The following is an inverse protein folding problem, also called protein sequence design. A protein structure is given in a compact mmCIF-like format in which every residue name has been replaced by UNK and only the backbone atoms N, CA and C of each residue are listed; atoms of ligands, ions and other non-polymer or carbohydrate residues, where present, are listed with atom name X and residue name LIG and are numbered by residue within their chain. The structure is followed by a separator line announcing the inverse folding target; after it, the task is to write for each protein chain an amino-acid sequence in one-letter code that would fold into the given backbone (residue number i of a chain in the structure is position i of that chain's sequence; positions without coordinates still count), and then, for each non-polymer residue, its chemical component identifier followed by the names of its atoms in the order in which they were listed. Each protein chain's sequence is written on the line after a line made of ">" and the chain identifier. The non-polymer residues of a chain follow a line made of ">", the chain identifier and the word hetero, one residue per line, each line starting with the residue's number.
data_IF_447012996212
#
_entry.id   IF_447012996212
#
_cell.length_a   1.000
_cell.length_b   1.000
_cell.length_c   1.000
_cell.angle_alpha   90.00
_cell.angle_beta   90.00
_cell.angle_gamma   90.00
#
_symmetry.space_group_name_H-M   'P 1'
#
loop_
_entity.id
_entity.type
_entity.pdbx_description
1 polymer ?
#
# COMPACT_ATOMS: atom_id res chain seq x y z
N UNK A 1 -9.73 10.80 -22.94
CA UNK A 1 -10.10 9.42 -22.81
C UNK A 1 -10.40 9.37 -22.73
N UNK A 2 -9.97 9.50 -22.62
CA UNK A 2 -10.10 8.21 -22.80
C UNK A 2 -10.74 7.82 -23.29
N UNK A 3 -10.05 8.36 -22.93
CA UNK A 3 -10.56 7.47 -23.13
C UNK A 3 -10.42 7.08 -23.86
N UNK A 4 -10.30 7.25 -23.29
CA UNK A 4 -10.50 6.21 -23.43
C UNK A 4 -10.42 6.13 -23.42
N UNK A 5 -9.57 6.40 -23.67
CA UNK A 5 -9.79 5.63 -23.32
C UNK A 5 -10.15 5.55 -23.42
N UNK A 6 -10.16 5.44 -23.35
CA UNK A 6 -10.46 4.61 -23.55
C UNK A 6 -10.26 4.22 -23.12
N UNK A 7 -9.69 5.17 -23.22
CA UNK A 7 -10.22 4.23 -23.18
C UNK A 7 -9.72 3.65 -23.51
N UNK A 8 -10.35 3.74 -23.33
CA UNK A 8 -10.49 3.50 -22.88
C UNK A 8 -10.88 2.49 -23.02
N UNK A 9 -10.17 3.06 -22.72
CA UNK A 9 -10.55 2.23 -22.84
C UNK A 9 -10.85 2.26 -22.73
N UNK A 10 -10.90 2.41 -21.90
CA UNK A 10 -11.82 1.23 -22.52
C UNK A 10 -11.57 0.92 -22.01
N UNK A 11 -11.62 1.37 -21.99
CA UNK A 11 -12.49 1.19 -21.78
C UNK A 11 -12.79 0.34 -22.05
N UNK A 12 -13.06 0.72 -21.30
CA UNK A 12 -13.88 0.16 -21.16
C UNK A 12 -14.37 0.30 -20.33
N UNK A 13 -14.63 0.43 -21.03
CA UNK A 13 -15.49 0.38 -19.93
C UNK A 13 -15.94 0.94 -19.24
N UNK A 14 -16.31 0.94 -19.55
CA UNK A 14 -17.17 0.90 -18.59
C UNK A 14 -15.79 1.50 -17.83
N UNK A 15 -16.56 1.76 -17.99
CA UNK A 15 -15.67 1.72 -17.05
C UNK A 15 -15.54 1.30 -15.70
N UNK A 16 -14.90 0.58 -15.78
CA UNK A 16 -14.70 -0.29 -14.81
C UNK A 16 -13.22 0.48 -13.32
N UNK A 17 -13.36 1.10 -12.39
CA UNK A 17 -12.58 1.50 -11.76
C UNK A 17 -11.41 0.93 -11.41
N UNK A 18 -10.03 0.97 -11.36
CA UNK A 18 -9.29 0.32 -10.41
C UNK A 18 -9.38 0.38 -9.48
N UNK A 19 -8.76 -1.27 -9.02
CA UNK A 19 -8.94 -1.25 -7.37
C UNK A 19 -8.59 0.04 -6.56
N UNK A 20 -7.09 0.68 -6.99
CA UNK A 20 -6.27 1.80 -6.36
C UNK A 20 -7.85 2.89 -6.46
N UNK A 21 -8.36 2.93 -7.26
CA UNK A 21 -9.53 4.19 -7.23
C UNK A 21 -10.63 3.64 -6.10
N UNK A 22 -11.00 2.86 -6.18
CA UNK A 22 -12.16 2.36 -5.29
C UNK A 22 -11.81 2.19 -4.25
N UNK A 23 -10.40 1.98 -3.77
CA UNK A 23 -9.64 2.41 -2.05
C UNK A 23 -9.64 3.99 -2.00
N UNK A 24 -9.33 4.17 -3.11
CA UNK A 24 -9.40 6.03 -2.77
C UNK A 24 -10.97 6.44 -2.48
N UNK A 25 -11.77 5.95 -3.35
CA UNK A 25 -13.04 6.69 -2.88
C UNK A 25 -13.45 5.78 -1.11
N UNK A 26 -13.67 4.78 -0.82
CA UNK A 26 -13.68 4.46 0.12
C UNK A 26 -12.67 4.95 1.93
N UNK A 27 -11.48 5.37 1.48
CA UNK A 27 -10.69 6.15 2.00
C UNK A 27 -10.77 7.72 2.49
N UNK A 28 -11.59 8.21 1.44
CA UNK A 28 -11.83 9.60 1.17
C UNK A 28 -10.31 9.84 0.73
N UNK A 29 -9.20 9.47 -0.03
CA UNK A 29 -8.36 9.92 -0.22
C UNK A 29 -8.72 10.82 -1.94
N UNK A 30 -7.36 12.19 -1.78
CA UNK A 30 -7.76 12.94 -2.62
C UNK A 30 -7.98 12.23 -4.18
N UNK A 31 -8.10 12.15 -5.25
CA UNK A 31 -8.38 11.70 -6.48
C UNK A 31 -6.57 11.87 -7.34
N UNK A 32 -5.90 12.92 -6.74
CA UNK A 32 -4.74 13.38 -7.26
C UNK A 32 -3.50 12.42 -6.86
N UNK A 33 -4.31 11.83 -5.06
CA UNK A 33 -2.94 11.26 -4.56
C UNK A 33 -2.49 9.85 -5.63
N UNK A 34 -1.01 9.60 -5.23
CA UNK A 34 -0.71 8.38 -5.83
C UNK A 34 -0.40 7.27 -4.67
N UNK A 35 -0.79 6.17 -5.62
CA UNK A 35 -0.69 5.00 -4.57
C UNK A 35 0.75 4.11 -4.52
N UNK A 36 1.25 4.38 -3.49
CA UNK A 36 2.90 4.23 -3.30
C UNK A 36 2.73 2.70 -3.32
N UNK A 37 2.00 2.02 -2.66
CA UNK A 37 2.10 0.40 -2.19
C UNK A 37 1.71 0.04 -1.52
N UNK A 38 1.82 -1.38 -0.96
CA UNK A 38 1.48 -1.72 0.75
C UNK A 38 2.31 -1.67 1.60
N UNK A 39 2.55 -1.41 2.45
CA UNK A 39 3.40 -1.60 3.66
C UNK A 39 2.88 -2.45 4.75
N UNK A 40 3.98 -2.60 6.11
CA UNK A 40 3.78 -3.65 7.23
C UNK A 40 4.04 -2.18 8.39
N UNK A 41 2.38 -2.33 9.04
CA UNK A 41 2.76 -1.41 10.26
C UNK A 41 2.69 -2.43 11.40
N UNK A 42 3.23 -1.95 12.59
CA UNK A 42 3.18 -2.34 13.61
C UNK A 42 2.24 -2.10 14.66
N UNK A 43 1.13 -2.92 14.89
CA UNK A 43 -0.42 -2.13 15.90
C UNK A 43 0.32 -2.02 16.86
N UNK A 44 0.93 -2.01 17.68
CA UNK A 44 0.74 -1.62 18.68
C UNK A 44 1.72 -0.58 18.93
N UNK A 45 2.97 -0.13 18.35
CA UNK A 45 3.76 0.84 18.04
C UNK A 45 3.33 1.78 17.34
N UNK A 46 2.76 1.52 16.50
CA UNK A 46 2.79 2.31 15.34
C UNK A 46 4.00 2.55 14.13
N UNK A 47 4.91 1.87 14.11
CA UNK A 47 5.99 1.66 13.57
C UNK A 47 5.97 1.24 11.76
N UNK A 48 6.35 1.20 10.96
CA UNK A 48 5.96 0.95 9.84
C UNK A 48 7.38 -0.02 9.49
N UNK A 49 7.12 -0.85 8.82
CA UNK A 49 8.54 -1.92 8.42
C UNK A 49 9.47 -0.71 7.72
N UNK A 50 10.73 -1.12 7.97
CA UNK A 50 11.43 -0.43 6.75
C UNK A 50 11.95 -1.03 6.22
N UNK A 51 12.58 -2.26 6.01
CA UNK A 51 13.41 -3.52 5.80
C UNK A 51 12.73 -5.22 6.29
N UNK A 52 12.94 -5.73 4.95
CA UNK A 52 12.65 -7.21 5.60
C UNK A 52 13.65 -8.14 4.65
N UNK A 53 14.30 -8.62 5.17
CA UNK A 53 14.90 -9.94 4.65
C UNK A 53 14.72 -11.43 5.26
N UNK A 54 14.34 -12.32 4.39
CA UNK A 54 14.19 -13.34 5.15
C UNK A 54 15.69 -14.71 4.27
N UNK A 55 16.35 -15.62 5.27
CA UNK A 55 17.27 -15.63 5.13
C UNK A 55 17.53 -16.92 5.76
N UNK A 56 17.36 -18.16 4.93
CA UNK A 56 17.24 -19.56 5.18
C UNK A 56 15.72 -19.75 6.63
N UNK A 57 16.05 -19.88 8.13
CA UNK A 57 14.64 -19.46 8.45
C UNK A 57 14.63 -18.73 9.01
N UNK A 58 15.97 -17.39 9.61
CA UNK A 58 15.84 -16.60 9.94
C UNK A 58 14.83 -15.20 9.52
N UNK A 59 14.85 -14.16 10.41
CA UNK A 59 14.23 -13.29 9.26
C UNK A 59 14.63 -12.01 10.30
N UNK A 60 15.18 -10.95 9.22
CA UNK A 60 15.66 -9.58 10.07
C UNK A 60 14.87 -8.50 9.37
N UNK A 61 14.12 -7.75 10.10
CA UNK A 61 13.49 -7.26 9.65
C UNK A 61 13.68 -5.05 10.64
N UNK A 62 14.13 -4.36 10.06
CA UNK A 62 14.02 -3.05 10.75
C UNK A 62 12.66 -2.36 10.56
N UNK A 63 12.52 -0.93 12.10
CA UNK A 63 11.08 -0.60 11.75
C UNK A 63 11.83 1.08 11.71
N UNK A 64 10.54 2.10 10.94
CA UNK A 64 10.58 2.92 11.61
C UNK A 64 9.45 3.93 11.79
N UNK A 65 9.82 5.00 11.95
CA UNK A 65 8.60 6.20 12.84
C UNK A 65 7.99 6.82 11.34
N UNK A 66 8.72 7.05 10.28
CA UNK A 66 8.78 7.76 9.11
C UNK A 66 7.68 6.99 8.48
N UNK A 67 6.46 7.10 7.80
CA UNK A 67 6.14 6.77 6.31
C UNK A 67 6.89 7.20 5.36
N UNK A 68 8.02 7.67 5.41
CA UNK A 68 8.64 8.06 3.62
C UNK A 68 9.58 6.71 3.60
N UNK A 69 9.90 6.37 4.69
CA UNK A 69 10.80 5.07 4.81
C UNK A 69 10.61 4.10 4.87
N UNK A 70 9.15 3.84 5.05
CA UNK A 70 8.46 2.53 5.09
C UNK A 70 8.83 1.98 3.67
N UNK A 71 9.08 0.43 3.85
CA UNK A 71 9.46 -0.59 3.00
C UNK A 71 7.93 -0.81 2.10
N UNK A 72 7.90 -0.79 0.73
CA UNK A 72 6.83 -0.41 0.10
C UNK A 72 6.55 -1.87 -0.90
N UNK A 73 5.69 -2.63 -1.05
CA UNK A 73 5.28 -3.69 -1.29
C UNK A 73 4.63 -3.73 -2.42
N UNK A 74 4.97 -3.83 -3.67
CA UNK A 74 3.97 -3.98 -4.53
C UNK A 74 2.64 -4.55 -4.46
N UNK A 75 2.82 -6.19 -4.40
CA UNK A 75 1.50 -7.07 -4.98
C UNK A 75 0.96 -7.38 -3.39
N UNK A 76 -0.24 -7.75 -3.52
CA UNK A 76 -1.23 -7.59 -1.72
C UNK A 76 -0.78 -9.20 -1.14
N UNK A 77 -0.71 -10.18 -2.79
CA UNK A 77 0.09 -11.49 -1.71
C UNK A 77 1.73 -11.74 -1.39
N UNK A 78 2.18 -10.66 -1.74
CA UNK A 78 3.66 -10.37 -1.50
C UNK A 78 3.50 -9.78 0.35
N UNK A 79 2.59 -8.63 0.46
CA UNK A 79 2.40 -8.07 1.81
C UNK A 79 1.46 -9.00 2.74
N UNK A 80 0.54 -9.70 2.46
CA UNK A 80 0.49 -10.65 3.11
C UNK A 80 1.37 -11.63 3.49
N UNK A 81 2.51 -12.31 3.15
CA UNK A 81 3.05 -13.09 3.87
C UNK A 81 4.36 -12.77 4.28
N UNK A 82 4.60 -11.25 4.02
CA UNK A 82 5.55 -10.52 4.93
C UNK A 82 4.69 -10.42 6.59
N UNK A 83 3.35 -9.46 6.39
CA UNK A 83 2.70 -9.34 7.42
C UNK A 83 2.51 -10.74 8.33
N UNK A 84 2.44 -11.85 7.67
CA UNK A 84 2.40 -13.24 8.45
C UNK A 84 3.73 -13.17 9.10
N UNK A 85 4.97 -13.37 8.49
CA UNK A 85 6.28 -13.75 8.86
C UNK A 85 6.41 -12.55 10.13
N UNK A 86 5.50 -11.55 10.60
CA UNK A 86 5.77 -10.62 11.46
C UNK A 86 4.44 -10.20 12.33
N UNK A 87 4.71 -11.00 13.64
CA UNK A 87 3.47 -11.04 14.41
C UNK A 87 2.94 -9.54 15.01
N UNK A 88 1.78 -9.76 15.24
CA UNK A 88 1.20 -8.14 15.69
C UNK A 88 1.28 -7.09 14.91
N UNK A 89 1.04 -7.50 13.51
CA UNK A 89 1.41 -6.16 12.23
C UNK A 89 0.33 -6.45 11.72
N UNK A 90 -0.16 -5.32 10.81
CA UNK A 90 -1.59 -5.00 9.90
C UNK A 90 -0.77 -4.61 8.59
N UNK A 91 -1.39 -5.43 7.17
CA UNK A 91 -1.17 -4.69 6.10
C UNK A 91 -1.54 -3.25 5.97
N UNK A 92 -1.13 -2.40 5.38
CA UNK A 92 -1.50 -0.90 5.28
C UNK A 92 -1.20 -0.60 3.52
N UNK A 93 -1.99 0.67 3.11
CA UNK A 93 -2.30 1.46 2.13
C UNK A 93 -0.97 3.07 2.02
N UNK A 94 -0.21 2.85 1.52
CA UNK A 94 0.43 3.81 1.12
C UNK A 94 0.39 4.99 -0.08
N UNK A 95 -0.17 6.03 0.36
CA UNK A 95 -0.83 7.41 -0.70
C UNK A 95 0.53 8.47 -0.51
N UNK A 96 0.87 8.86 -1.42
CA UNK A 96 1.80 10.48 -1.88
C UNK A 96 0.87 11.26 -2.13
N UNK A 97 0.59 12.50 -1.34
CA UNK A 97 -0.09 13.83 -1.47
C UNK A 97 0.77 14.76 -1.58
N UNK A 98 1.83 14.86 -1.76
CA UNK A 98 2.45 15.75 -2.13
C UNK A 98 3.64 16.14 -0.49
N UNK A 99 3.11 16.79 0.25
CA UNK A 99 3.52 16.83 1.81
C UNK A 99 3.83 16.06 2.26
N UNK A 100 2.77 14.58 2.17
CA UNK A 100 2.52 13.87 3.55
C UNK A 100 2.24 12.99 2.71
N UNK A 101 2.44 11.73 3.36
CA UNK A 101 1.95 10.42 2.96
C UNK A 101 0.96 9.78 4.01
N UNK A 102 0.26 9.84 3.28
CA UNK A 102 -1.27 8.92 3.75
C UNK A 102 -0.92 7.44 3.87
N UNK A 103 -1.51 7.34 4.97
CA UNK A 103 -1.23 5.46 5.45
C UNK A 103 -2.85 4.84 6.18
N UNK A 104 -3.17 4.60 5.34
CA UNK A 104 -4.52 3.78 5.58
C UNK A 104 -4.45 2.07 6.17
N UNK A 105 -5.24 1.42 6.94
CA UNK A 105 -5.55 -0.17 7.11
C UNK A 105 -6.17 -0.50 5.88
N UNK A 106 -5.35 -1.81 5.45
CA UNK A 106 -5.81 -2.84 4.08
C UNK A 106 -6.93 -3.25 4.07
N UNK A 107 -7.18 -3.72 6.08
CA UNK A 107 -8.43 -4.34 5.82
C UNK A 107 -8.99 -4.02 7.19
#
# INVERSE_FOLDING_TARGET
>A
MRIGARSRRQGKSCEEMSPVDTLKRLFGVPSHAAFLGFGVQCAGHGQFLSRFDRCNAEIDCAWTDSPESALLIRGWQEVLAVSQSCPGTIEILLFDVGPEILVFPAR
#
